data_IF_097402375806
#
_entry.id   IF_097402375806
#
_cell.length_a   1.000
_cell.length_b   1.000
_cell.length_c   1.000
_cell.angle_alpha   90.00
_cell.angle_beta   90.00
_cell.angle_gamma   90.00
#
_symmetry.space_group_name_H-M   'P 1'
#
loop_
_entity.id
_entity.type
_entity.pdbx_description
1 polymer ?
#
# COMPACT_ATOMS: atom_id res chain seq x y z
N UNK A 1 15.92 14.67 15.73
CA UNK A 1 15.42 13.99 16.61
C UNK A 1 15.12 12.98 16.56
N UNK A 2 15.76 11.62 16.65
CA UNK A 2 15.64 10.56 16.66
C UNK A 2 14.35 9.58 17.58
N UNK A 3 13.23 9.66 17.53
CA UNK A 3 12.91 8.91 18.85
C UNK A 3 12.63 7.61 18.58
N UNK A 4 12.75 6.54 19.93
CA UNK A 4 12.95 5.15 19.61
C UNK A 4 11.24 4.89 19.82
N UNK A 5 11.24 4.45 18.65
CA UNK A 5 9.92 3.54 19.05
C UNK A 5 9.44 2.63 20.49
N UNK A 6 8.81 3.42 21.22
CA UNK A 6 7.83 2.97 22.43
C UNK A 6 6.89 1.88 22.15
N UNK A 7 7.11 0.58 22.14
CA UNK A 7 5.16 -0.34 22.32
C UNK A 7 4.67 0.66 23.47
N UNK A 8 3.46 0.25 23.16
CA UNK A 8 2.16 0.53 23.98
C UNK A 8 0.71 -0.49 23.84
N UNK A 9 0.48 -0.58 24.93
CA UNK A 9 -0.94 -1.51 24.99
C UNK A 9 -1.91 -0.87 25.01
N UNK A 10 -2.84 -0.68 23.85
CA UNK A 10 -4.10 -0.26 23.63
C UNK A 10 -5.19 -0.84 23.89
N UNK A 11 -6.28 -0.43 24.57
CA UNK A 11 -7.34 -1.16 24.81
C UNK A 11 -8.37 -1.58 24.16
N UNK A 12 -8.10 -0.68 22.67
CA UNK A 12 -9.20 -0.89 21.83
C UNK A 12 -9.09 -1.52 20.51
N UNK A 13 -7.05 -1.75 20.78
CA UNK A 13 -7.26 -3.13 19.34
C UNK A 13 -6.95 -4.47 20.49
N UNK A 14 -6.72 -4.43 22.19
CA UNK A 14 -7.37 -5.41 22.58
C UNK A 14 -8.60 -6.13 22.16
N UNK A 15 -9.62 -5.18 22.59
CA UNK A 15 -10.74 -5.37 22.11
C UNK A 15 -11.51 -5.68 20.90
N UNK A 16 -10.62 -4.98 19.77
CA UNK A 16 -10.54 -5.29 17.84
C UNK A 16 -10.54 -6.42 18.05
N UNK A 17 -9.29 -7.46 18.61
CA UNK A 17 -8.38 -8.23 18.18
C UNK A 17 -9.06 -9.37 18.79
N UNK A 18 -9.99 -9.29 20.31
CA UNK A 18 -10.75 -10.01 21.05
C UNK A 18 -11.69 -10.50 20.28
N UNK A 19 -12.56 -9.98 19.48
CA UNK A 19 -13.80 -9.80 18.87
C UNK A 19 -13.47 -10.42 17.36
N UNK A 20 -12.03 -10.04 16.42
CA UNK A 20 -12.11 -10.63 15.25
C UNK A 20 -11.52 -12.19 15.47
N UNK A 21 -10.95 -12.46 17.15
CA UNK A 21 -11.00 -13.94 17.46
C UNK A 21 -12.79 -14.78 17.36
N UNK A 22 -13.13 -13.98 18.08
CA UNK A 22 -14.98 -14.38 18.38
C UNK A 22 -15.42 -14.66 16.78
N UNK A 23 -15.00 -13.93 16.06
CA UNK A 23 -15.73 -14.40 14.80
C UNK A 23 -14.97 -15.50 14.01
N UNK A 24 -13.65 -15.80 14.01
CA UNK A 24 -12.86 -16.74 13.53
C UNK A 24 -13.15 -18.36 13.91
N UNK A 25 -14.13 -18.21 15.58
CA UNK A 25 -14.44 -19.93 16.17
C UNK A 25 -15.87 -20.01 15.94
N UNK A 26 -16.71 -19.14 15.64
CA UNK A 26 -18.21 -18.71 15.35
C UNK A 26 -18.04 -19.14 14.18
N UNK A 27 -18.35 -20.03 13.11
CA UNK A 27 -18.77 -20.67 11.90
C UNK A 27 -20.08 -21.32 12.22
N UNK A 28 -20.86 -21.34 13.44
CA UNK A 28 -22.38 -21.92 13.41
C UNK A 28 -22.99 -20.83 14.36
N UNK A 29 -23.95 -20.18 14.19
CA UNK A 29 -24.51 -19.21 14.34
C UNK A 29 -25.85 -19.29 16.31
N UNK A 30 -24.48 -19.79 17.41
CA UNK A 30 -25.12 -19.68 18.57
C UNK A 30 -24.34 -19.32 19.19
N UNK A 31 -24.94 -17.88 20.06
CA UNK A 31 -23.83 -17.07 20.90
C UNK A 31 -23.92 -17.69 21.91
N UNK A 32 -23.17 -18.76 22.27
CA UNK A 32 -22.57 -19.11 23.57
C UNK A 32 -21.92 -17.75 24.60
N UNK A 33 -22.62 -17.42 25.58
CA UNK A 33 -22.33 -16.76 26.53
C UNK A 33 -21.46 -16.97 28.21
N UNK A 34 -20.42 -17.66 27.45
CA UNK A 34 -19.92 -18.44 28.71
C UNK A 34 -18.40 -17.70 28.71
N UNK A 35 -19.33 -16.81 29.78
CA UNK A 35 -18.19 -15.69 30.65
C UNK A 35 -17.34 -16.53 31.92
N UNK A 36 -16.42 -17.04 30.80
CA UNK A 36 -15.12 -17.26 31.79
C UNK A 36 -14.14 -15.85 31.80
N UNK A 37 -13.88 -15.73 32.67
CA UNK A 37 -12.89 -14.54 32.93
C UNK A 37 -12.10 -15.21 33.10
N UNK A 38 -10.88 -14.57 31.79
CA UNK A 38 -9.45 -14.74 31.39
C UNK A 38 -8.87 -15.12 32.30
N UNK A 39 -8.17 -16.54 32.72
CA UNK A 39 -7.12 -16.37 33.42
C UNK A 39 -5.36 -15.64 33.71
N UNK A 40 -5.07 -15.58 34.29
CA UNK A 40 -3.73 -14.82 34.00
C UNK A 40 -2.85 -15.12 33.02
N UNK A 41 -3.26 -15.91 32.93
CA UNK A 41 -1.85 -16.64 31.45
C UNK A 41 -2.56 -16.22 30.22
N UNK A 42 -4.08 -16.05 30.02
CA UNK A 42 -4.93 -15.40 28.92
C UNK A 42 -4.41 -14.19 28.91
N UNK A 43 -4.62 -13.20 30.06
CA UNK A 43 -4.23 -11.71 30.20
C UNK A 43 -2.97 -10.97 29.47
N UNK A 44 -1.41 -11.94 30.11
CA UNK A 44 -0.57 -11.64 29.70
C UNK A 44 0.15 -11.78 28.10
N UNK A 45 -1.13 -13.01 27.54
CA UNK A 45 -0.95 -13.19 25.79
C UNK A 45 -1.54 -12.10 25.22
N UNK A 46 -2.39 -11.81 25.86
CA UNK A 46 -3.83 -10.73 25.18
C UNK A 46 -2.99 -8.98 25.19
N UNK A 47 -2.61 -9.12 26.30
CA UNK A 47 -1.79 -7.65 26.54
C UNK A 47 -0.24 -7.55 24.90
N UNK A 48 -0.08 -8.58 24.61
CA UNK A 48 1.15 -9.07 24.14
C UNK A 48 0.59 -8.55 22.43
N UNK A 49 -0.45 -8.95 22.46
CA UNK A 49 -1.77 -8.68 21.51
C UNK A 49 -2.10 -7.60 21.10
N UNK A 50 -2.11 -6.73 22.03
CA UNK A 50 -2.17 -4.74 22.45
C UNK A 50 -1.43 -4.66 22.43
N UNK A 51 0.06 -4.91 22.23
CA UNK A 51 1.04 -4.04 21.81
C UNK A 51 1.02 -3.37 20.20
N UNK A 52 0.87 -1.96 20.22
CA UNK A 52 0.98 -1.29 19.06
C UNK A 52 2.18 -0.03 19.50
N UNK A 53 2.68 -0.13 18.32
CA UNK A 53 4.20 0.78 18.01
C UNK A 53 3.60 2.22 18.06
N UNK A 54 3.59 2.66 18.88
CA UNK A 54 3.70 4.20 19.31
C UNK A 54 5.20 5.06 19.26
N UNK A 55 5.26 6.11 17.96
CA UNK A 55 6.43 7.06 18.06
C UNK A 55 6.17 7.62 16.57
N UNK A 56 7.16 8.39 16.57
CA UNK A 56 7.04 9.20 15.28
C UNK A 56 7.66 8.70 14.27
N UNK A 57 7.31 7.91 13.57
CA UNK A 57 8.08 7.10 12.28
C UNK A 57 8.24 8.26 10.85
N UNK A 58 9.56 7.96 11.04
CA UNK A 58 10.31 8.45 9.35
C UNK A 58 9.97 7.83 8.19
N UNK A 59 9.08 8.02 6.93
CA UNK A 59 9.03 7.07 6.50
C UNK A 59 9.75 7.71 5.37
N UNK A 60 10.95 7.15 4.93
CA UNK A 60 12.07 7.45 4.01
C UNK A 60 11.86 6.70 3.08
N UNK A 61 11.33 7.16 1.52
CA UNK A 61 11.28 6.54 0.12
C UNK A 61 12.02 6.78 -0.12
N UNK A 62 13.13 5.93 -0.79
CA UNK A 62 14.86 5.71 -1.65
C UNK A 62 14.16 4.79 -2.82
N UNK A 63 14.80 5.06 -4.14
CA UNK A 63 15.18 6.81 -3.99
C UNK A 63 14.58 7.71 -4.27
N UNK A 64 14.95 9.06 -3.82
CA UNK A 64 13.66 10.48 -4.05
C UNK A 64 13.59 10.64 -5.64
N UNK A 65 12.49 11.23 -6.38
CA UNK A 65 11.97 10.84 -7.20
C UNK A 65 12.86 12.37 -7.80
N UNK A 66 13.06 11.96 -9.25
CA UNK A 66 14.09 13.25 -9.87
C UNK A 66 13.40 14.40 -9.72
N UNK A 67 12.56 14.63 -9.94
CA UNK A 67 11.56 16.08 -10.19
C UNK A 67 10.33 16.05 -8.67
N UNK A 68 10.76 16.29 -7.78
CA UNK A 68 9.96 16.00 -6.55
C UNK A 68 8.71 16.75 -6.68
N UNK A 69 8.31 17.84 -7.54
CA UNK A 69 7.13 18.36 -7.89
C UNK A 69 6.08 17.27 -8.23
N UNK A 70 6.82 16.72 -9.05
CA UNK A 70 6.43 15.76 -9.93
C UNK A 70 6.02 14.30 -9.40
N UNK A 71 7.00 13.44 -8.19
CA UNK A 71 6.80 12.24 -8.02
C UNK A 71 7.63 11.42 -8.25
N UNK A 72 7.61 10.30 -8.45
CA UNK A 72 8.11 9.23 -8.87
C UNK A 72 7.56 8.75 -10.54
N UNK A 73 7.93 8.82 -11.50
CA UNK A 73 7.81 8.80 -13.01
C UNK A 73 8.11 7.17 -13.33
N UNK A 74 7.52 6.36 -13.62
CA UNK A 74 7.61 4.94 -14.11
C UNK A 74 7.09 5.06 -15.66
N UNK A 75 7.76 3.99 -16.32
CA UNK A 75 7.69 4.08 -17.60
C UNK A 75 8.70 2.40 -18.26
N UNK A 76 8.82 2.15 -19.36
CA UNK A 76 9.98 1.49 -19.86
C UNK A 76 11.26 1.89 -20.21
N UNK A 77 11.71 2.76 -18.82
CA UNK A 77 13.27 3.15 -18.84
C UNK A 77 13.48 4.35 -19.42
N UNK A 78 14.88 4.53 -19.07
CA UNK A 78 14.82 6.12 -19.05
C UNK A 78 15.12 6.41 -20.59
N UNK A 79 14.99 7.76 -20.82
CA UNK A 79 15.34 8.61 -22.21
C UNK A 79 16.18 9.72 -22.27
N UNK A 80 16.95 9.89 -22.64
CA UNK A 80 18.11 10.73 -22.78
C UNK A 80 17.30 12.22 -22.37
N UNK A 81 15.96 12.70 -22.74
CA UNK A 81 15.55 14.06 -22.31
C UNK A 81 14.12 13.68 -21.28
N UNK A 82 14.24 12.70 -20.08
CA UNK A 82 13.09 12.45 -19.84
C UNK A 82 13.87 11.40 -18.54
N UNK A 83 13.68 11.42 -17.37
CA UNK A 83 13.81 10.83 -16.06
C UNK A 83 12.84 9.98 -15.99
N UNK A 84 13.14 8.77 -15.82
CA UNK A 84 12.34 7.71 -15.59
C UNK A 84 12.67 7.15 -14.00
N UNK A 85 12.22 7.22 -13.02
CA UNK A 85 12.42 7.19 -11.76
C UNK A 85 12.30 5.67 -11.04
N UNK A 86 11.19 4.63 -11.89
CA UNK A 86 10.89 3.61 -11.97
C UNK A 86 10.69 2.84 -13.01
N UNK A 87 11.98 1.89 -13.24
CA UNK A 87 11.25 0.72 -15.04
C UNK A 87 10.92 0.34 -14.39
N UNK A 88 9.64 0.04 -15.47
CA UNK A 88 8.26 -1.02 -15.27
C UNK A 88 9.05 -1.95 -15.91
N UNK A 89 9.41 -1.64 -17.34
CA UNK A 89 10.27 -2.86 -17.91
C UNK A 89 11.29 -2.12 -19.15
N UNK A 90 11.80 -3.35 -19.45
CA UNK A 90 12.47 -2.62 -20.90
C UNK A 90 11.80 -2.15 -22.19
N UNK A 91 12.51 -1.45 -22.96
CA UNK A 91 12.11 -0.80 -24.20
C UNK A 91 11.87 -2.52 -25.50
N UNK A 92 12.92 -3.08 -25.20
CA UNK A 92 13.17 -4.95 -25.65
C UNK A 92 12.37 -5.70 -24.98
N UNK A 93 11.90 -5.82 -24.00
CA UNK A 93 10.85 -6.54 -22.90
C UNK A 93 9.80 -5.75 -23.83
N UNK A 94 9.38 -4.86 -23.48
CA UNK A 94 8.07 -4.48 -24.11
C UNK A 94 7.50 -4.56 -25.40
N UNK A 95 8.49 -4.65 -26.15
CA UNK A 95 8.80 -4.63 -27.93
C UNK A 95 8.55 -6.58 -28.10
N UNK A 96 9.11 -7.62 -27.11
CA UNK A 96 9.17 -8.39 -27.28
C UNK A 96 7.59 -9.42 -26.57
N UNK A 97 6.77 -8.65 -25.91
CA UNK A 97 5.40 -8.79 -25.49
C UNK A 97 4.83 -7.73 -25.65
N UNK A 98 4.62 -7.70 -26.84
CA UNK A 98 3.77 -6.63 -27.44
C UNK A 98 2.89 -5.22 -26.14
N UNK A 99 3.91 -4.91 -25.12
CA UNK A 99 3.39 -4.07 -24.00
C UNK A 99 3.19 -2.98 -24.44
N UNK A 100 1.82 -2.51 -24.18
CA UNK A 100 1.50 -0.73 -24.58
C UNK A 100 2.18 0.48 -24.13
N UNK A 101 3.82 0.35 -23.00
CA UNK A 101 3.58 1.31 -22.42
C UNK A 101 3.70 2.82 -23.10
N UNK A 102 3.97 3.78 -22.00
CA UNK A 102 4.05 4.60 -22.65
C UNK A 102 5.48 5.28 -21.45
N UNK A 103 6.12 6.30 -22.79
CA UNK A 103 7.29 6.90 -21.19
C UNK A 103 6.83 8.61 -21.14
N UNK A 104 6.74 8.82 -20.10
CA UNK A 104 6.34 8.31 -19.10
C UNK A 104 4.65 7.45 -19.09
N UNK A 105 4.39 6.33 -18.50
CA UNK A 105 3.20 6.25 -18.07
C UNK A 105 2.45 6.70 -17.03
N UNK A 106 3.22 6.06 -15.82
CA UNK A 106 2.60 6.32 -14.65
C UNK A 106 3.22 7.28 -14.11
N UNK A 107 2.74 7.71 -12.90
CA UNK A 107 3.47 8.76 -11.75
C UNK A 107 2.87 8.06 -10.07
N UNK A 108 3.83 8.45 -9.37
CA UNK A 108 3.65 7.90 -7.93
C UNK A 108 3.90 9.31 -6.96
N UNK A 109 2.98 9.81 -6.28
CA UNK A 109 3.30 11.13 -5.30
C UNK A 109 2.76 10.65 -3.98
N UNK A 110 3.36 10.82 -3.22
CA UNK A 110 3.58 11.10 -1.66
C UNK A 110 2.68 12.33 -1.17
N UNK A 111 2.04 12.61 -0.75
CA UNK A 111 1.49 13.61 0.00
C UNK A 111 1.59 13.91 1.58
N UNK A 112 2.46 14.35 1.80
CA UNK A 112 2.56 14.50 3.42
C UNK A 112 1.76 14.69 4.14
N UNK A 113 0.35 15.60 4.14
CA UNK A 113 -0.47 16.28 4.56
C UNK A 113 -1.77 15.19 4.99
N UNK A 114 -2.12 14.39 4.16
CA UNK A 114 -2.59 13.12 4.06
C UNK A 114 -2.10 11.72 4.06
N UNK A 115 -0.75 11.62 4.33
CA UNK A 115 0.09 10.58 4.57
C UNK A 115 -0.26 9.38 3.56
N UNK A 116 -0.84 9.93 2.31
CA UNK A 116 -1.11 9.19 1.06
C UNK A 116 -0.21 9.21 0.14
N UNK A 117 -0.04 7.10 -0.40
CA UNK A 117 0.54 7.56 -1.59
C UNK A 117 -0.06 7.32 -2.89
N UNK A 118 -0.13 7.78 -3.48
CA UNK A 118 -0.88 8.04 -4.96
C UNK A 118 -1.00 7.85 -6.34
N UNK A 119 -0.97 6.92 -7.08
CA UNK A 119 -0.70 6.65 -8.32
C UNK A 119 -1.07 7.60 -9.52
N UNK A 120 -1.89 7.71 -10.61
CA UNK A 120 -2.10 8.59 -11.44
C UNK A 120 -1.43 7.89 -13.28
N UNK A 121 -2.43 7.94 -14.36
CA UNK A 121 -1.83 7.83 -16.01
C UNK A 121 -1.00 9.02 -15.93
N UNK A 122 -0.07 9.40 -16.69
CA UNK A 122 0.45 9.94 -17.11
C UNK A 122 -0.40 10.74 -18.41
N UNK A 123 -1.11 9.86 -18.87
CA UNK A 123 -2.02 10.13 -20.49
C UNK A 123 -3.56 9.94 -20.00
N UNK A 124 -4.38 10.45 -20.72
CA UNK A 124 -5.79 10.07 -20.70
C UNK A 124 -5.97 9.08 -21.71
N UNK A 125 -5.36 8.60 -22.91
CA UNK A 125 -4.90 7.73 -24.06
C UNK A 125 -5.72 6.23 -23.55
N UNK A 126 -6.68 6.21 -24.43
CA UNK A 126 -7.07 4.44 -23.97
C UNK A 126 -6.30 3.32 -24.32
N UNK A 127 -5.17 3.60 -24.84
CA UNK A 127 -4.17 2.66 -25.34
C UNK A 127 -2.50 3.09 -23.88
N UNK A 128 -3.03 3.54 -23.01
CA UNK A 128 -2.36 4.18 -21.72
C UNK A 128 -3.10 4.16 -20.56
N UNK A 129 -3.82 2.91 -20.45
CA UNK A 129 -5.19 3.12 -19.37
C UNK A 129 -4.14 2.69 -18.27
N UNK A 130 -3.91 2.83 -17.18
CA UNK A 130 -4.00 2.56 -16.08
C UNK A 130 -5.16 2.33 -15.08
N UNK A 131 -5.04 0.65 -14.68
CA UNK A 131 -6.07 0.30 -13.99
C UNK A 131 -5.47 0.00 -12.21
N UNK A 132 -6.36 -0.21 -10.84
CA UNK A 132 -5.98 -0.33 -9.73
C UNK A 132 -7.14 -0.99 -9.40
N UNK A 133 -6.95 -2.65 -8.93
CA UNK A 133 -8.15 -3.35 -8.54
C UNK A 133 -9.34 -3.13 -9.57
N UNK A 134 -8.70 -3.61 -11.53
CA UNK A 134 -9.94 -3.49 -11.80
C UNK A 134 -10.70 -2.29 -12.16
N UNK A 135 -10.18 -0.71 -11.73
CA UNK A 135 -10.87 0.74 -11.82
C UNK A 135 -10.16 1.14 -12.45
N UNK A 136 -10.22 2.01 -13.57
CA UNK A 136 -9.93 2.49 -14.52
C UNK A 136 -9.27 4.08 -13.45
N UNK A 137 -7.91 4.22 -12.93
CA UNK A 137 -7.33 5.68 -12.45
C UNK A 137 -6.92 6.50 -13.39
N UNK A 138 -8.04 7.49 -13.62
CA UNK A 138 -8.30 8.39 -14.78
C UNK A 138 -7.87 9.79 -13.36
N UNK A 139 -7.71 9.57 -12.34
CA UNK A 139 -7.69 10.29 -11.40
C UNK A 139 -6.69 9.45 -10.17
N UNK A 140 -5.86 10.61 -9.63
CA UNK A 140 -4.95 10.29 -8.69
C UNK A 140 -5.71 8.93 -7.86
N UNK A 141 -5.16 7.67 -7.05
CA UNK A 141 -5.64 6.86 -6.93
C UNK A 141 -4.81 6.62 -5.28
N UNK A 142 -5.74 6.54 -4.53
CA UNK A 142 -4.42 6.22 -3.23
C UNK A 142 -4.62 4.51 -2.71
N UNK A 143 -3.36 4.25 -3.06
CA UNK A 143 -3.06 2.75 -2.43
C UNK A 143 -2.29 2.31 -1.56
N UNK A 144 -2.18 2.75 -0.58
CA UNK A 144 -1.85 2.15 1.04
C UNK A 144 -2.86 2.58 1.87
N UNK A 145 -3.61 1.83 1.28
CA UNK A 145 -5.00 1.48 2.47
C UNK A 145 -5.25 -0.30 2.68
N UNK A 146 -4.73 -0.78 1.49
CA UNK A 146 -4.70 -2.43 1.62
C UNK A 146 -3.89 -3.10 0.10
N UNK A 147 -4.11 -4.41 0.32
CA UNK A 147 -2.98 -4.97 -1.28
C UNK A 147 -4.11 -4.49 -2.24
N UNK A 148 -3.25 -3.71 -3.28
CA UNK A 148 -3.81 -3.02 -4.06
C UNK A 148 -3.08 -3.86 -5.48
N UNK A 149 -3.96 -4.43 -6.27
CA UNK A 149 -3.51 -4.87 -8.06
C UNK A 149 -3.38 -3.38 -8.44
N UNK A 150 -2.48 -3.24 -9.17
CA UNK A 150 -1.83 -1.97 -9.84
C UNK A 150 -1.51 -2.81 -11.42
N UNK A 151 -2.51 -2.44 -12.43
CA UNK A 151 -2.17 -3.25 -13.90
C UNK A 151 -2.23 -2.15 -14.56
N UNK A 152 -1.10 -2.10 -15.27
CA UNK A 152 -0.53 -1.48 -16.77
C UNK A 152 -0.37 -2.21 -18.33
N UNK A 153 -1.02 -2.57 -19.16
CA UNK A 153 -1.44 -2.89 -20.07
C UNK A 153 -1.28 -4.57 -19.40
N UNK A 154 -0.24 -5.35 -20.07
CA UNK A 154 0.08 -6.40 -19.45
C UNK A 154 0.46 -6.66 -18.54
N UNK A 155 1.23 -5.79 -17.78
CA UNK A 155 2.18 -5.82 -16.40
C UNK A 155 0.58 -5.56 -15.57
N UNK A 156 1.49 -6.70 -14.40
CA UNK A 156 0.70 -6.72 -13.28
C UNK A 156 1.45 -6.39 -11.82
N UNK A 157 1.27 -5.50 -10.80
CA UNK A 157 2.11 -5.55 -9.70
C UNK A 157 1.22 -5.68 -8.75
N UNK A 158 1.79 -6.37 -7.68
CA UNK A 158 1.09 -6.31 -5.70
C UNK A 158 1.28 -5.04 -5.49
N UNK A 159 0.70 -4.02 -4.71
CA UNK A 159 1.61 -3.27 -3.74
C UNK A 159 0.75 -2.86 -2.38
#
# INVERSE_FOLDING_TARGET
MLVEPEQICDDEIVRLRREMQRTKYDTDGEASETLTEPDTDTEEQLKELGMVWVGCYLLGLRPQPAVPEKGWVAGKGPLENMPIDLVLCTRSFAKSHDIKLRNPHVRFNFFRDSKGLYVMGCSRSPSAQLTVNGDAATQPYHLNQHNMKIQLDKLEYQF
#
